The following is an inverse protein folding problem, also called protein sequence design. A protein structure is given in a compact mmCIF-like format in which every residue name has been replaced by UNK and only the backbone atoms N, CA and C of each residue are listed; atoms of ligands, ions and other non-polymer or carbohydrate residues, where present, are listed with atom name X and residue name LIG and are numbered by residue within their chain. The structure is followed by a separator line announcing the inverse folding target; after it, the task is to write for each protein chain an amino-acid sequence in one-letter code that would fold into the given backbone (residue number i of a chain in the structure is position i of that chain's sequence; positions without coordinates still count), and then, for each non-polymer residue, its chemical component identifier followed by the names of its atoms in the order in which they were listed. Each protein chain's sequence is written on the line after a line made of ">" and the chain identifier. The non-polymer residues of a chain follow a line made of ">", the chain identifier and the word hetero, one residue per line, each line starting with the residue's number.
data_IF_552371997380
#
_entry.id   IF_552371997380
#
_cell.length_a   1.000
_cell.length_b   1.000
_cell.length_c   1.000
_cell.angle_alpha   90.00
_cell.angle_beta   90.00
_cell.angle_gamma   90.00
#
_symmetry.space_group_name_H-M   'P 1'
#
loop_
_entity.id
_entity.type
_entity.pdbx_description
1 polymer ?
#
# COMPACT_ATOMS: atom_id res chain seq x y z
N UNK A 1 -22.02 -1.45 8.90
CA UNK A 1 -22.19 -0.32 9.43
C UNK A 1 -21.21 1.01 9.81
N UNK A 2 -21.41 2.00 9.31
CA UNK A 2 -20.44 3.26 9.66
C UNK A 2 -20.35 3.40 10.70
N UNK A 3 -18.66 3.38 11.49
CA UNK A 3 -17.89 3.73 12.15
C UNK A 3 -18.67 5.04 12.75
N UNK A 4 -19.36 4.86 14.24
CA UNK A 4 -19.54 6.35 14.60
C UNK A 4 -18.02 6.53 15.31
N UNK A 5 -16.86 7.37 14.75
CA UNK A 5 -16.14 7.49 15.05
C UNK A 5 -14.43 7.96 14.24
N UNK A 6 -15.01 7.06 12.90
CA UNK A 6 -14.10 7.60 12.18
C UNK A 6 -12.85 8.80 12.58
N UNK A 7 -11.41 8.13 12.18
CA UNK A 7 -10.89 9.24 12.02
C UNK A 7 -10.91 10.84 10.61
N UNK A 8 -11.03 11.98 11.53
CA UNK A 8 -11.55 13.07 10.31
C UNK A 8 -10.71 12.92 9.25
N UNK A 9 -9.68 12.83 9.28
CA UNK A 9 -8.03 12.76 8.78
C UNK A 9 -8.44 11.82 7.44
N UNK A 10 -8.49 10.63 7.62
CA UNK A 10 -9.35 9.26 6.92
C UNK A 10 -10.07 9.72 6.19
N UNK A 11 -11.51 10.45 6.81
CA UNK A 11 -12.34 10.51 5.79
C UNK A 11 -12.64 11.53 5.37
N UNK A 12 -11.57 12.42 5.28
CA UNK A 12 -11.20 13.75 4.88
C UNK A 12 -10.21 13.21 2.98
N UNK A 13 -8.96 12.05 3.59
CA UNK A 13 -8.49 11.42 2.69
C UNK A 13 -9.56 10.54 1.28
N UNK A 14 -10.51 9.88 1.85
CA UNK A 14 -11.28 9.19 1.13
C UNK A 14 -12.90 10.20 0.47
N UNK A 15 -12.93 11.11 1.15
CA UNK A 15 -13.77 12.13 0.28
C UNK A 15 -12.91 12.64 -0.72
N UNK A 16 -11.68 12.64 -1.13
CA UNK A 16 -10.87 13.29 -1.92
C UNK A 16 -10.64 12.81 -2.88
N UNK A 17 -10.06 11.14 -2.80
CA UNK A 17 -10.50 10.35 -3.57
C UNK A 17 -11.41 10.08 -4.32
N UNK A 18 -12.59 9.81 -3.83
CA UNK A 18 -13.73 9.57 -4.55
C UNK A 18 -14.40 11.16 -5.58
N UNK A 19 -13.81 12.36 -5.31
CA UNK A 19 -14.14 13.08 -5.86
C UNK A 19 -12.81 13.78 -7.30
N UNK A 20 -12.23 13.01 -7.03
CA UNK A 20 -10.51 13.13 -7.59
C UNK A 20 -10.46 12.92 -9.24
N UNK A 21 -9.97 12.76 -10.03
CA UNK A 21 -9.75 12.45 -11.38
C UNK A 21 -8.53 10.84 -11.13
N UNK A 22 -8.77 9.87 -11.56
CA UNK A 22 -8.16 8.85 -11.23
C UNK A 22 -6.40 9.20 -11.42
N UNK A 23 -5.53 9.74 -11.99
CA UNK A 23 -4.43 10.35 -12.10
C UNK A 23 -4.13 11.43 -11.28
N UNK A 24 -4.80 11.75 -9.84
CA UNK A 24 -4.24 11.78 -8.86
C UNK A 24 -4.58 11.57 -7.10
N UNK A 25 -5.32 10.29 -7.76
CA UNK A 25 -5.32 9.21 -6.56
C UNK A 25 -4.35 8.54 -6.14
N UNK A 26 -3.37 8.36 -6.85
CA UNK A 26 -1.96 7.96 -6.46
C UNK A 26 -1.43 8.77 -5.22
N UNK A 27 -1.42 10.29 -5.71
CA UNK A 27 -1.00 11.78 -4.75
C UNK A 27 -1.47 11.66 -3.05
N UNK A 28 -2.84 11.38 -3.75
CA UNK A 28 -4.11 11.77 -2.37
C UNK A 28 -3.77 10.47 -1.31
N UNK A 29 -3.36 9.55 -2.37
CA UNK A 29 -3.15 8.26 -0.77
C UNK A 29 -1.74 8.25 -0.10
N UNK A 30 -0.91 8.99 -0.70
CA UNK A 30 0.21 9.24 -0.03
C UNK A 30 0.46 10.13 1.41
N UNK A 31 -0.73 10.59 1.22
CA UNK A 31 -1.29 11.75 2.37
C UNK A 31 -1.53 10.37 4.14
N UNK A 32 -1.62 8.91 3.56
CA UNK A 32 -2.18 8.37 4.73
C UNK A 32 -0.91 8.19 5.27
N UNK A 33 0.37 7.55 4.44
CA UNK A 33 1.59 7.67 4.95
C UNK A 33 2.13 8.77 6.17
N UNK A 34 1.79 9.85 6.06
CA UNK A 34 1.84 11.14 7.34
C UNK A 34 1.18 10.44 8.41
N UNK A 35 0.05 10.28 8.32
CA UNK A 35 -1.12 9.83 9.41
C UNK A 35 -0.57 8.86 10.26
N UNK A 36 -0.11 7.41 9.40
CA UNK A 36 0.53 6.14 9.93
C UNK A 36 1.82 6.40 11.04
N UNK A 37 3.03 7.62 10.05
CA UNK A 37 4.35 7.67 10.82
C UNK A 37 3.98 7.95 12.51
N UNK A 38 3.38 8.61 12.06
CA UNK A 38 2.98 9.85 13.58
C UNK A 38 2.75 9.01 14.69
N UNK A 39 1.34 8.51 14.27
CA UNK A 39 1.00 7.12 15.44
C UNK A 39 1.80 6.27 15.64
N UNK A 40 1.89 6.56 17.20
CA UNK A 40 2.39 4.99 17.90
C UNK A 40 2.59 3.99 17.27
N UNK A 41 3.64 3.28 17.35
CA UNK A 41 3.42 1.72 16.64
C UNK A 41 2.68 0.85 17.72
N UNK A 42 1.70 -0.72 17.45
CA UNK A 42 0.84 -1.12 18.24
C UNK A 42 0.21 -0.30 19.38
N UNK A 43 0.08 1.17 19.46
CA UNK A 43 -1.55 1.82 19.65
C UNK A 43 -2.79 0.89 19.43
N UNK A 44 -3.18 1.65 20.15
CA UNK A 44 -4.86 1.25 19.89
C UNK A 44 -5.24 2.01 18.87
N UNK A 45 -4.89 3.54 18.66
CA UNK A 45 -5.12 4.38 17.77
C UNK A 45 -4.73 4.35 16.42
N UNK A 46 -3.37 3.42 16.10
CA UNK A 46 -2.67 3.03 15.24
C UNK A 46 -4.29 2.32 14.56
N UNK A 47 -4.53 0.87 15.20
CA UNK A 47 -5.47 -0.01 14.95
C UNK A 47 -6.51 0.36 14.35
N UNK A 48 -7.20 1.47 15.10
CA UNK A 48 -8.35 2.45 14.20
C UNK A 48 -8.08 2.67 13.21
N UNK A 49 -6.92 3.58 13.12
CA UNK A 49 -6.67 4.01 12.10
C UNK A 49 -6.41 3.16 10.63
N UNK A 50 -5.93 2.23 10.98
CA UNK A 50 -6.18 1.24 9.56
C UNK A 50 -7.31 0.26 9.54
N UNK A 51 -8.34 0.16 10.84
CA UNK A 51 -9.87 -0.42 10.20
C UNK A 51 -10.60 1.07 9.35
N UNK A 52 -10.05 2.44 10.00
CA UNK A 52 -11.01 3.58 9.23
C UNK A 52 -10.37 2.83 7.46
N UNK A 53 -9.14 3.64 7.13
CA UNK A 53 -8.31 3.30 6.51
C UNK A 53 -8.83 2.19 5.38
N UNK A 54 -9.37 0.86 6.05
CA UNK A 54 -9.74 -0.43 5.37
C UNK A 54 -11.34 -0.13 5.06
N UNK A 55 -12.00 0.30 6.23
CA UNK A 55 -13.80 0.56 6.09
C UNK A 55 -13.52 1.70 4.80
N UNK A 56 -13.18 2.37 4.32
CA UNK A 56 -13.25 3.67 3.30
C UNK A 56 -12.55 3.08 2.04
N UNK A 57 -12.02 1.84 1.60
CA UNK A 57 -11.84 1.12 0.70
C UNK A 57 -9.98 1.41 -0.03
N UNK A 58 -9.62 1.97 1.33
CA UNK A 58 -8.17 2.72 0.80
C UNK A 58 -7.26 1.92 0.25
N UNK A 59 -7.59 0.99 1.04
CA UNK A 59 -6.33 -0.37 0.88
C UNK A 59 -6.27 -0.94 -0.59
N UNK A 60 -7.80 -0.63 -1.52
CA UNK A 60 -8.18 -1.66 -2.68
C UNK A 60 -7.73 0.01 -3.65
N UNK A 61 -8.06 0.80 -3.23
CA UNK A 61 -7.37 1.89 -4.48
C UNK A 61 -5.63 1.77 -4.40
N UNK A 62 -5.30 1.75 -2.86
CA UNK A 62 -3.76 1.48 -3.60
C UNK A 62 -3.62 0.25 -3.88
N UNK A 63 -4.18 -0.60 -4.07
CA UNK A 63 -3.97 -2.31 -4.90
C UNK A 63 -3.88 -1.89 -6.28
N UNK A 64 -5.27 -1.20 -6.36
CA UNK A 64 -6.03 -0.79 -7.85
C UNK A 64 -4.77 -0.05 -8.73
N UNK A 65 -4.19 1.52 -7.67
CA UNK A 65 -2.94 2.04 -7.90
C UNK A 65 -1.50 1.20 -8.95
N UNK A 66 -1.22 0.47 -7.38
CA UNK A 66 0.17 -0.65 -8.17
C UNK A 66 -0.35 -1.80 -9.01
N UNK A 67 -1.71 -1.70 -9.26
CA UNK A 67 -1.92 -2.26 -10.40
C UNK A 67 -2.04 -2.37 -12.05
N UNK A 68 -1.79 -0.97 -11.99
CA UNK A 68 -1.84 -0.11 -13.47
C UNK A 68 -0.33 0.13 -13.62
N UNK A 69 -0.30 0.67 -14.78
CA UNK A 69 0.82 0.90 -15.44
C UNK A 69 1.78 1.74 -14.83
N UNK A 70 2.74 1.30 -14.70
CA UNK A 70 3.46 2.25 -13.50
C UNK A 70 4.06 3.63 -14.16
N UNK A 71 4.41 3.13 -15.50
CA UNK A 71 4.84 4.74 -16.07
C UNK A 71 3.72 5.77 -16.74
N UNK A 72 2.58 5.39 -16.02
CA UNK A 72 0.98 6.72 -15.48
C UNK A 72 0.76 7.23 -14.37
N UNK A 73 1.72 6.58 -13.40
CA UNK A 73 1.89 7.09 -12.32
C UNK A 73 2.87 8.53 -12.23
N UNK A 74 2.06 9.74 -11.56
CA UNK A 74 2.98 10.36 -11.06
C UNK A 74 3.42 10.51 -10.18
N UNK A 75 5.33 10.58 -10.20
CA UNK A 75 6.22 10.26 -9.42
C UNK A 75 6.29 9.33 -9.50
N UNK A 76 6.14 8.31 -10.47
CA UNK A 76 6.90 7.08 -10.70
C UNK A 76 7.25 6.13 -9.76
N UNK A 77 8.24 5.82 -9.57
CA UNK A 77 8.93 4.08 -8.78
C UNK A 77 9.08 4.96 -6.58
N UNK A 78 8.86 6.42 -6.79
CA UNK A 78 8.75 7.17 -5.60
C UNK A 78 7.76 6.81 -4.92
N UNK A 79 6.19 7.02 -5.75
CA UNK A 79 4.88 7.16 -5.51
C UNK A 79 4.47 5.36 -5.26
N UNK A 80 4.95 4.61 -5.80
CA UNK A 80 5.17 2.99 -5.66
C UNK A 80 5.45 2.54 -4.54
N UNK A 81 6.22 3.05 -4.55
CA UNK A 81 7.63 2.45 -3.50
C UNK A 81 6.66 2.96 -2.25
N UNK A 82 6.30 3.98 -1.90
CA UNK A 82 5.38 4.50 -1.05
C UNK A 82 4.11 3.60 -0.64
N UNK A 83 3.26 3.85 -1.84
CA UNK A 83 2.04 3.17 -1.92
C UNK A 83 2.17 1.77 -1.21
N UNK A 84 3.03 1.10 -2.26
CA UNK A 84 3.76 -0.40 -1.39
C UNK A 84 3.91 -0.58 -0.11
N UNK A 85 4.30 0.30 0.67
CA UNK A 85 4.80 0.20 1.70
C UNK A 85 3.39 0.32 2.95
N UNK A 86 2.19 1.85 2.52
CA UNK A 86 1.53 2.06 2.99
C UNK A 86 0.80 0.81 3.09
N UNK A 87 0.21 0.05 2.25
CA UNK A 87 -0.34 -1.47 1.72
C UNK A 87 -0.23 -2.75 2.59
N UNK A 88 1.33 -2.50 2.91
CA UNK A 88 1.71 -3.74 3.42
C UNK A 88 1.89 -3.31 5.10
N UNK A 89 1.62 -1.92 5.56
CA UNK A 89 1.52 -1.43 6.51
C UNK A 89 0.11 -1.92 7.53
N UNK A 90 -0.73 -1.10 6.44
CA UNK A 90 -1.99 -1.14 6.20
C UNK A 90 -2.98 -3.00 6.58
N UNK A 91 -1.77 -3.54 5.93
CA UNK A 91 -2.23 -4.96 5.86
C UNK A 91 -2.48 -5.64 7.54
N UNK A 92 -1.15 -5.95 7.78
CA UNK A 92 -0.72 -6.58 9.13
C UNK A 92 -1.39 -5.85 10.31
N UNK A 93 -1.88 -6.53 11.15
CA UNK A 93 -2.78 -6.63 12.64
C UNK A 93 -3.82 -5.97 11.70
N UNK A 94 -4.77 -5.64 10.64
CA UNK A 94 -6.00 -5.61 9.96
C UNK A 94 -6.82 -6.82 10.75
N UNK A 95 -7.70 -5.83 11.45
CA UNK A 95 -9.01 -6.77 12.19
C UNK A 95 -9.99 -6.33 10.81
N UNK A 96 -10.24 -7.11 9.48
CA UNK A 96 -11.26 -7.06 8.77
C UNK A 96 -12.64 -7.10 9.26
N UNK A 97 -12.94 -7.90 10.28
CA UNK A 97 -14.69 -8.24 10.64
C UNK A 97 -15.62 -8.79 9.38
N UNK A 98 -16.34 -8.33 9.17
CA UNK A 98 -17.31 -9.41 7.99
C UNK A 98 -16.94 -9.24 7.38
N UNK A 99 -15.87 -8.37 6.65
CA UNK A 99 -15.00 -8.89 5.09
C UNK A 99 -14.06 -9.95 5.30
N UNK A 100 -13.49 -10.61 6.16
CA UNK A 100 -12.66 -11.05 6.63
C UNK A 100 -12.27 -12.28 5.19
N UNK A 101 -13.38 -12.69 4.83
CA UNK A 101 -13.48 -13.67 3.20
C UNK A 101 -12.35 -13.06 2.31
N UNK A 102 -12.88 -12.16 1.86
CA UNK A 102 -12.46 -11.26 1.00
C UNK A 102 -10.91 -10.98 1.21
N UNK A 103 -11.09 -10.36 2.29
CA UNK A 103 -9.85 -9.62 2.69
C UNK A 103 -8.55 -10.90 2.84
N UNK A 104 -8.34 -11.92 3.15
CA UNK A 104 -7.62 -13.04 3.62
C UNK A 104 -7.76 -13.99 1.82
N UNK A 105 -8.32 -14.19 1.08
CA UNK A 105 -8.67 -14.77 -0.02
C UNK A 105 -8.50 -14.11 -1.45
N UNK A 106 -8.59 -13.02 -1.52
CA UNK A 106 -8.37 -11.86 -2.85
C UNK A 106 -7.59 -10.29 -2.07
N UNK A 107 -8.01 -9.94 -1.08
CA UNK A 107 -7.00 -8.82 -1.10
C UNK A 107 -5.61 -9.05 -0.80
N UNK A 108 -5.22 -9.53 0.20
CA UNK A 108 -3.89 -10.22 0.72
C UNK A 108 -2.87 -11.05 -0.21
N UNK A 109 -3.36 -11.80 -1.08
CA UNK A 109 -2.96 -12.57 -2.28
C UNK A 109 -2.92 -11.76 -3.19
N UNK A 110 -3.72 -11.03 -4.05
CA UNK A 110 -3.32 -9.93 -4.56
C UNK A 110 -2.82 -8.66 -4.50
N UNK A 111 -2.16 -8.11 -3.04
CA UNK A 111 -1.31 -7.55 -2.41
C UNK A 111 0.35 -8.33 -2.87
N UNK A 112 0.36 -9.04 -2.54
CA UNK A 112 1.64 -10.19 -2.51
C UNK A 112 2.06 -10.09 -4.28
N UNK A 113 0.70 -10.92 -4.98
CA UNK A 113 1.59 -11.05 -6.10
C UNK A 113 1.98 -9.43 -6.63
N UNK A 114 1.31 -8.26 -6.93
CA UNK A 114 1.62 -6.97 -6.93
C UNK A 114 2.82 -7.09 -6.59
N UNK A 115 3.43 -7.05 -4.95
CA UNK A 115 4.58 -6.52 -5.05
C UNK A 115 5.76 -7.57 -5.52
N UNK A 116 5.55 -8.78 -6.08
CA UNK A 116 6.45 -9.38 -6.87
C UNK A 116 6.49 -9.26 -8.30
N UNK A 117 5.56 -8.52 -9.04
CA UNK A 117 5.36 -7.75 -10.21
C UNK A 117 6.09 -6.83 -10.36
N UNK A 118 5.76 -6.17 -9.52
CA UNK A 118 7.34 -4.89 -9.28
C UNK A 118 8.26 -4.88 -8.83
N UNK A 119 8.52 -6.05 -8.17
CA UNK A 119 9.70 -6.73 -7.85
C UNK A 119 10.95 -6.63 -9.29
N UNK A 120 10.10 -7.68 -9.85
CA UNK A 120 10.40 -8.13 -11.29
C UNK A 120 10.65 -7.11 -12.29
N UNK A 121 9.75 -5.95 -12.20
CA UNK A 121 9.77 -4.90 -13.07
C UNK A 121 10.85 -3.62 -12.84
N UNK A 122 11.43 -3.51 -11.28
CA UNK A 122 12.41 -2.87 -11.02
C UNK A 122 13.75 -3.63 -11.34
N UNK A 123 13.86 -5.18 -11.29
CA UNK A 123 15.26 -5.53 -11.68
C UNK A 123 15.04 -5.46 -13.21
N UNK A 124 14.26 -5.23 -13.31
CA UNK A 124 14.66 -5.36 -15.26
C UNK A 124 15.05 -4.46 -15.41
N UNK A 125 13.99 -2.97 -15.09
CA UNK A 125 14.80 -1.41 -15.09
C UNK A 125 16.47 -1.23 -14.46
N UNK A 126 16.61 -2.53 -13.85
CA UNK A 126 18.15 -2.27 -13.01
C UNK A 126 18.75 -2.63 -14.04
N UNK A 127 18.57 -3.80 -14.42
CA UNK A 127 19.95 -4.59 -15.68
C UNK A 127 19.55 -3.73 -16.69
N UNK A 128 18.68 -2.63 -17.39
CA UNK A 128 18.20 -2.06 -18.62
C UNK A 128 19.08 -0.50 -18.24
N UNK A 129 19.89 -0.34 -16.95
CA UNK A 129 19.96 1.35 -16.85
C UNK A 129 21.32 1.42 -16.83
N UNK A 130 21.46 2.55 -17.22
CA UNK A 130 23.44 2.57 -18.31
C UNK A 130 24.05 3.09 -16.98
N UNK A 131 22.90 4.42 -16.39
CA UNK A 131 23.95 5.09 -15.37
C UNK A 131 23.93 4.20 -13.64
N UNK A 132 25.39 4.91 -13.39
CA UNK A 132 25.27 4.47 -11.70
C UNK A 132 24.31 4.66 -10.85
N UNK A 133 24.19 6.15 -10.81
CA UNK A 133 22.89 6.66 -10.02
C UNK A 133 21.64 6.09 -10.23
N UNK A 134 21.33 6.08 -11.40
CA UNK A 134 20.03 5.62 -11.85
C UNK A 134 19.69 4.06 -11.25
N UNK A 135 21.00 3.21 -11.07
CA UNK A 135 21.20 2.01 -10.41
C UNK A 135 20.55 1.62 -8.92
N UNK A 136 21.27 2.70 -8.35
CA UNK A 136 21.19 3.30 -6.76
C UNK A 136 19.47 3.35 -6.41
N UNK A 137 19.09 4.91 -7.24
CA UNK A 137 17.48 4.51 -7.43
C UNK A 137 16.77 3.39 -7.10
N UNK A 138 17.56 2.86 -8.47
CA UNK A 138 16.37 1.35 -8.63
C UNK A 138 16.51 0.52 -7.36
N UNK A 139 17.69 0.24 -7.16
CA UNK A 139 18.30 -0.60 -6.07
C UNK A 139 17.53 -0.01 -4.51
N UNK A 140 17.28 1.50 -4.21
CA UNK A 140 16.56 1.87 -3.26
C UNK A 140 14.83 1.45 -3.23
N UNK A 141 14.51 1.84 -4.56
CA UNK A 141 13.19 1.06 -4.61
C UNK A 141 12.88 -0.11 -4.49
N UNK A 142 13.84 -1.42 -4.80
CA UNK A 142 13.76 -2.84 -4.99
C UNK A 142 13.51 -3.42 -3.53
N UNK A 143 14.64 -2.58 -2.66
CA UNK A 143 14.66 -2.96 -1.53
C UNK A 143 13.56 -2.40 -0.36
N UNK A 144 12.52 -1.06 -0.74
CA UNK A 144 11.73 -0.94 -0.41
C UNK A 144 10.43 -1.86 -0.39
N UNK A 145 10.43 -2.28 -2.25
CA UNK A 145 9.32 -3.37 -2.41
C UNK A 145 9.32 -4.38 -1.76
N UNK A 146 10.54 -5.14 -1.56
CA UNK A 146 11.02 -6.54 -0.64
C UNK A 146 10.57 -6.22 0.59
N UNK A 147 10.94 -5.37 1.07
CA UNK A 147 10.54 -5.10 2.54
C UNK A 147 9.62 -4.94 2.94
N UNK A 148 8.56 -4.53 2.03
CA UNK A 148 6.96 -4.36 2.35
C UNK A 148 6.65 -5.95 1.65
N UNK A 149 6.95 -6.64 1.06
CA UNK A 149 7.01 -8.27 0.77
C UNK A 149 6.92 -8.83 2.07
N UNK A 150 8.05 -8.86 2.67
CA UNK A 150 8.79 -9.25 3.80
C UNK A 150 7.96 -9.08 5.27
N UNK A 151 6.98 -7.56 5.48
CA UNK A 151 6.83 -7.52 6.27
C UNK A 151 5.35 -7.59 6.36
N UNK A 152 4.49 -7.78 5.20
CA UNK A 152 3.15 -8.40 4.82
C UNK A 152 3.34 -10.51 4.85
N UNK A 153 4.57 -10.62 4.93
CA UNK A 153 4.87 -12.09 4.85
C UNK A 153 4.15 -12.19 6.55
N UNK A 154 5.29 -11.57 7.18
CA UNK A 154 5.41 -11.84 8.70
C UNK A 154 3.77 -11.82 8.99
N UNK A 155 3.29 -10.43 8.94
CA UNK A 155 1.96 -10.39 9.54
C UNK A 155 0.93 -11.26 9.38
N UNK A 156 0.97 -12.17 7.86
CA UNK A 156 -0.06 -13.38 7.45
C UNK A 156 1.02 -14.61 6.75
N UNK A 157 1.28 -15.33 7.44
CA UNK A 157 2.26 -16.30 7.52
C UNK A 157 1.52 -17.17 6.47
N UNK A 158 -0.13 -17.50 6.67
CA UNK A 158 -0.88 -18.14 5.66
C UNK A 158 -0.66 -18.05 3.80
N UNK A 159 -0.20 -16.61 3.70
CA UNK A 159 0.35 -16.35 2.39
C UNK A 159 1.48 -17.43 1.87
N UNK A 160 2.02 -17.86 2.59
CA UNK A 160 2.98 -18.96 2.24
C UNK A 160 2.87 -20.62 2.63
N UNK A 161 1.89 -20.80 3.24
CA UNK A 161 1.36 -21.88 3.66
C UNK A 161 0.19 -22.44 3.02
N UNK A 162 0.72 -23.56 2.09
CA UNK A 162 -0.19 -24.28 1.08
C UNK A 162 -0.88 -25.61 2.26
#
# INVERSE_FOLDING_TARGET
>A
MKPTGTDPRILSIAAEVAKSPEQNVPVILLKLKEIINITPLGSSELKKIKQDIYCYDLIQYCLLVLSQDYSRIQGGWTTISQLTQILSHCCVDLEPGEDAEEFYNELLPSAAENFLVLGRQLQTCFINAAKAEEKDELLHFFQIVTDSLFWLLGGHVELIQN
#
